data_IF_767070721704
#
_entry.id   IF_767070721704
#
_cell.length_a   1.000
_cell.length_b   1.000
_cell.length_c   1.000
_cell.angle_alpha   90.00
_cell.angle_beta   90.00
_cell.angle_gamma   90.00
#
_symmetry.space_group_name_H-M   'P 1'
#
loop_
_entity.id
_entity.type
_entity.pdbx_description
1 polymer ?
#
# COMPACT_ATOMS: atom_id res chain seq x y z
N UNK A 1 -8.19 -2.20 6.22
CA UNK A 1 -7.62 -2.75 4.40
C UNK A 1 -7.12 -1.44 3.38
N UNK A 2 -7.65 -1.08 3.50
CA UNK A 2 -7.25 0.51 2.22
C UNK A 2 -5.85 0.68 2.90
N UNK A 3 -5.49 1.20 3.87
CA UNK A 3 -3.47 1.23 4.03
C UNK A 3 -2.49 0.31 3.74
N UNK A 4 -3.29 -1.15 3.46
CA UNK A 4 -2.60 -2.03 2.86
C UNK A 4 -2.20 -2.04 1.31
N UNK A 5 -3.50 -1.71 1.18
CA UNK A 5 -2.93 -1.84 -0.56
C UNK A 5 -2.54 -0.45 -0.95
N UNK A 6 -2.30 0.64 -0.40
CA UNK A 6 -1.72 1.83 -0.76
C UNK A 6 -0.15 1.17 -0.04
N UNK A 7 -0.02 1.12 0.66
CA UNK A 7 1.17 0.44 1.57
C UNK A 7 2.10 -0.57 0.37
N UNK A 8 1.31 -1.51 -0.16
CA UNK A 8 1.58 -2.32 -1.05
C UNK A 8 1.89 -1.86 -2.57
N UNK A 9 1.16 -1.49 -3.16
CA UNK A 9 0.89 -0.64 -4.43
C UNK A 9 2.06 0.56 -4.08
N UNK A 10 1.72 1.41 -3.54
CA UNK A 10 2.82 2.40 -3.96
C UNK A 10 3.78 3.01 -2.93
N UNK A 11 3.17 2.53 -1.36
CA UNK A 11 4.05 2.78 -0.17
C UNK A 11 4.63 4.44 -0.52
N UNK A 12 6.14 4.32 -0.48
CA UNK A 12 6.93 5.41 -0.59
C UNK A 12 6.74 6.49 -1.38
N UNK A 13 6.00 5.74 -3.10
CA UNK A 13 6.43 6.71 -4.35
C UNK A 13 6.26 5.78 -5.31
N UNK A 14 5.86 5.61 -6.71
CA UNK A 14 6.65 4.72 -7.70
C UNK A 14 7.95 5.67 -7.91
N UNK A 15 8.93 4.84 -8.59
CA UNK A 15 10.21 5.51 -9.23
C UNK A 15 10.24 5.38 -10.75
N UNK A 16 10.61 6.55 -11.43
CA UNK A 16 11.04 6.68 -13.12
C UNK A 16 11.92 5.72 -13.60
N UNK A 17 12.18 4.42 -13.97
CA UNK A 17 13.07 4.20 -15.18
C UNK A 17 13.19 4.58 -16.54
N UNK A 18 13.70 5.65 -17.10
CA UNK A 18 14.17 6.17 -18.11
C UNK A 18 14.40 5.04 -19.00
N UNK A 19 13.46 4.61 -20.17
CA UNK A 19 14.14 3.34 -21.07
C UNK A 19 13.67 4.12 -22.88
N UNK A 20 14.74 4.47 -23.02
CA UNK A 20 14.53 5.15 -24.72
C UNK A 20 15.19 3.75 -25.41
N UNK A 21 14.70 3.37 -26.33
CA UNK A 21 14.78 2.51 -27.42
C UNK A 21 15.94 2.70 -28.83
N UNK A 22 16.95 2.11 -28.37
CA UNK A 22 18.25 2.45 -29.29
C UNK A 22 18.01 2.22 -30.69
N UNK A 23 17.28 1.09 -30.46
CA UNK A 23 17.15 0.69 -32.37
C UNK A 23 16.17 1.55 -32.86
N UNK A 24 15.67 2.37 -32.60
CA UNK A 24 14.61 3.44 -33.21
C UNK A 24 14.75 4.63 -33.24
N UNK A 25 15.83 5.09 -32.03
CA UNK A 25 16.67 6.40 -31.87
C UNK A 25 18.06 6.16 -32.80
N UNK A 26 18.57 5.17 -32.94
CA UNK A 26 19.79 5.48 -33.88
C UNK A 26 20.52 5.65 -33.01
N UNK A 27 20.65 5.75 -31.75
CA UNK A 27 21.92 6.76 -31.04
C UNK A 27 22.40 5.25 -30.33
N UNK A 28 23.61 5.53 -30.35
CA UNK A 28 24.17 4.29 -29.12
C UNK A 28 23.73 4.39 -28.14
N UNK A 29 24.07 3.09 -27.23
CA UNK A 29 23.77 2.77 -25.61
C UNK A 29 24.14 3.31 -24.79
N UNK A 30 25.36 3.72 -24.86
CA UNK A 30 26.30 4.31 -24.36
C UNK A 30 25.63 5.79 -23.57
N UNK A 31 25.56 6.61 -24.87
CA UNK A 31 25.25 7.49 -24.90
C UNK A 31 23.61 7.99 -24.14
N UNK A 32 22.91 6.94 -24.75
CA UNK A 32 21.32 6.59 -24.00
C UNK A 32 21.22 6.70 -22.53
N UNK A 33 22.36 5.72 -22.00
CA UNK A 33 22.44 5.49 -20.85
C UNK A 33 23.08 6.71 -19.70
N UNK A 34 23.96 7.75 -20.23
CA UNK A 34 24.01 8.82 -20.25
C UNK A 34 23.49 9.92 -19.91
N UNK A 35 22.15 10.18 -20.93
CA UNK A 35 20.84 10.60 -21.36
C UNK A 35 20.35 10.22 -19.93
N UNK A 36 19.79 8.71 -19.75
CA UNK A 36 18.98 8.40 -18.89
C UNK A 36 19.17 8.79 -17.53
N UNK A 37 20.66 8.68 -17.08
CA UNK A 37 20.72 9.27 -15.98
C UNK A 37 20.46 10.78 -15.84
N UNK A 38 21.06 11.60 -16.44
CA UNK A 38 20.47 12.77 -16.74
C UNK A 38 18.85 13.17 -16.47
N UNK A 39 18.19 12.18 -17.27
CA UNK A 39 16.54 12.82 -17.14
C UNK A 39 16.08 12.28 -15.72
N UNK A 40 16.54 10.92 -15.41
CA UNK A 40 16.22 10.54 -14.44
C UNK A 40 16.39 11.75 -13.31
N UNK A 41 17.42 12.13 -12.87
CA UNK A 41 17.83 12.82 -11.96
C UNK A 41 16.81 14.44 -12.24
N UNK A 42 16.82 15.07 -13.33
CA UNK A 42 16.02 15.99 -13.32
C UNK A 42 14.71 15.44 -13.11
N UNK A 43 13.98 14.72 -13.70
CA UNK A 43 12.53 14.18 -13.50
C UNK A 43 12.43 13.80 -11.58
N UNK A 44 13.39 13.40 -11.22
CA UNK A 44 13.45 13.34 -9.47
C UNK A 44 13.60 14.84 -8.59
N UNK A 45 14.01 15.95 -9.36
CA UNK A 45 14.22 17.21 -8.69
C UNK A 45 12.60 17.59 -9.09
N UNK A 46 11.80 17.41 -9.96
CA UNK A 46 10.85 17.98 -10.24
C UNK A 46 9.72 16.91 -9.72
N UNK A 47 9.78 16.00 -9.38
CA UNK A 47 9.24 15.12 -8.21
C UNK A 47 9.20 15.65 -7.20
N UNK A 48 10.12 15.76 -6.62
CA UNK A 48 10.57 16.18 -5.00
C UNK A 48 10.22 17.77 -4.79
N UNK A 49 9.84 18.42 -5.90
CA UNK A 49 9.14 19.99 -5.35
C UNK A 49 7.98 19.90 -5.14
N UNK A 50 7.10 20.27 -4.45
CA UNK A 50 5.87 20.55 -4.16
C UNK A 50 5.70 21.28 -5.19
N UNK A 51 5.81 22.74 -5.16
CA UNK A 51 5.72 23.99 -6.06
C UNK A 51 5.84 23.59 -7.70
N UNK A 52 6.54 23.16 -8.18
CA UNK A 52 6.61 22.35 -9.38
C UNK A 52 5.97 21.56 -9.57
N UNK A 53 5.55 20.24 -9.15
CA UNK A 53 4.69 19.22 -9.71
C UNK A 53 3.19 19.13 -8.69
N UNK A 54 2.99 19.93 -7.95
CA UNK A 54 1.72 20.01 -7.05
C UNK A 54 0.58 21.38 -7.86
N UNK A 55 -0.46 20.97 -7.54
CA UNK A 55 -1.84 22.47 -8.39
C UNK A 55 -0.99 23.10 -6.82
N UNK A 56 -1.17 22.76 -5.96
CA UNK A 56 -1.36 23.59 -4.43
C UNK A 56 -0.29 24.07 -4.32
N UNK A 57 0.86 23.73 -4.59
CA UNK A 57 2.16 23.60 -4.11
C UNK A 57 2.65 23.13 -2.70
N UNK A 58 2.15 22.04 -2.23
CA UNK A 58 1.87 21.30 -0.97
C UNK A 58 2.86 20.17 -0.80
N UNK A 59 2.48 18.96 -2.22
CA UNK A 59 2.39 17.78 -2.40
C UNK A 59 3.80 17.34 -3.04
N UNK A 60 5.00 16.40 -2.87
CA UNK A 60 5.69 15.61 -3.64
C UNK A 60 4.73 14.77 -4.54
N UNK A 61 5.70 14.28 -5.78
CA UNK A 61 4.93 13.67 -6.85
C UNK A 61 4.19 12.03 -5.52
N UNK A 62 5.54 11.99 -4.73
CA UNK A 62 5.31 10.55 -4.19
C UNK A 62 3.56 10.41 -3.26
N UNK A 63 3.76 11.95 -2.58
CA UNK A 63 2.42 12.12 -2.15
C UNK A 63 1.40 12.40 -2.83
N UNK A 64 1.24 12.79 -4.22
CA UNK A 64 -0.12 12.92 -4.70
C UNK A 64 0.40 11.26 -5.36
N UNK A 65 0.60 10.85 -4.98
CA UNK A 65 0.77 9.35 -5.58
C UNK A 65 -0.27 8.30 -4.69
N UNK A 66 0.42 8.55 -3.44
CA UNK A 66 -0.61 8.29 -2.14
C UNK A 66 -1.87 8.43 -2.05
N UNK A 67 -2.03 9.76 -2.09
CA UNK A 67 -3.45 10.80 -1.76
C UNK A 67 -4.54 10.56 -3.65
N UNK A 68 -3.74 10.05 -4.52
CA UNK A 68 -4.66 9.55 -5.40
C UNK A 68 -5.40 8.07 -5.43
N UNK A 69 -4.08 6.82 -4.96
CA UNK A 69 -4.25 5.96 -4.95
C UNK A 69 -5.69 5.82 -3.44
N UNK A 70 -5.30 6.61 -2.10
CA UNK A 70 -6.52 6.39 -1.33
C UNK A 70 -7.85 6.85 -1.62
N UNK A 71 -7.48 8.25 -2.11
CA UNK A 71 -9.19 8.76 -2.93
C UNK A 71 -9.84 7.94 -3.77
N UNK A 72 -9.20 6.57 -4.93
CA UNK A 72 -10.17 5.76 -5.79
C UNK A 72 -10.22 5.06 -4.92
N UNK A 73 -9.79 4.64 -3.95
CA UNK A 73 -9.98 3.33 -3.61
C UNK A 73 -11.07 3.42 -2.02
N UNK A 74 -11.19 4.94 -1.82
CA UNK A 74 -12.10 4.89 -1.18
C UNK A 74 -13.63 5.65 -1.72
N UNK A 75 -13.23 6.11 -2.28
CA UNK A 75 -14.10 6.95 -3.25
C UNK A 75 -14.53 6.26 -4.53
N UNK A 76 -14.08 5.61 -5.26
CA UNK A 76 -14.07 4.78 -6.61
C UNK A 76 -13.53 5.34 -7.68
N UNK A 77 -13.32 6.39 -7.96
CA UNK A 77 -12.27 6.85 -9.15
C UNK A 77 -11.99 8.56 -8.28
N UNK A 78 -11.11 8.93 -9.31
CA UNK A 78 -10.35 10.27 -8.48
C UNK A 78 -10.05 11.01 -10.08
N UNK A 79 -10.36 12.33 -10.02
CA UNK A 79 -10.18 12.79 -11.39
C UNK A 79 -8.57 13.80 -11.21
N UNK A 80 -7.88 13.25 -12.02
CA UNK A 80 -6.29 14.02 -12.78
C UNK A 80 -6.21 14.57 -14.01
N UNK A 81 -6.44 16.03 -12.87
CA UNK A 81 -5.98 17.57 -14.19
C UNK A 81 -4.65 17.76 -13.98
N UNK A 82 -4.24 18.06 -15.07
CA UNK A 82 -2.46 18.53 -15.60
C UNK A 82 -2.77 20.18 -15.80
N UNK A 83 -2.38 20.64 -14.88
CA UNK A 83 -2.52 22.87 -15.20
C UNK A 83 -0.95 22.59 -15.60
N UNK A 84 -0.90 23.14 -16.50
CA UNK A 84 0.25 23.50 -17.47
C UNK A 84 0.68 25.23 -16.63
N UNK A 85 1.51 25.26 -15.98
CA UNK A 85 2.16 26.63 -14.91
C UNK A 85 2.67 27.35 -16.06
N UNK A 86 2.15 28.21 -16.14
CA UNK A 86 2.33 30.04 -17.05
C UNK A 86 3.86 30.04 -17.46
N UNK A 87 4.45 30.26 -15.94
CA UNK A 87 6.09 30.48 -16.34
C UNK A 87 6.69 29.76 -16.80
N UNK A 88 7.04 28.32 -16.71
CA UNK A 88 7.49 26.87 -16.76
C UNK A 88 7.36 26.15 -17.86
N UNK A 89 6.04 26.38 -18.09
CA UNK A 89 5.41 25.20 -18.86
C UNK A 89 5.14 23.75 -18.26
N UNK A 90 5.70 23.78 -17.32
CA UNK A 90 5.86 22.21 -16.79
C UNK A 90 4.10 21.45 -16.17
N UNK A 91 3.92 20.67 -16.24
CA UNK A 91 2.54 20.08 -15.81
C UNK A 91 2.85 20.11 -13.98
N UNK A 92 1.56 20.44 -13.29
CA UNK A 92 1.18 20.35 -12.22
C UNK A 92 -0.25 19.51 -12.21
N UNK A 93 0.06 18.95 -10.83
CA UNK A 93 -1.49 17.78 -10.78
C UNK A 93 -2.29 18.59 -10.13
N UNK A 94 -3.45 18.25 -10.27
CA UNK A 94 -4.44 18.46 -8.85
C UNK A 94 -5.46 17.14 -8.88
N UNK A 95 -5.66 16.47 -8.12
CA UNK A 95 -6.42 15.95 -7.94
C UNK A 95 -7.94 16.12 -7.24
N UNK A 96 -8.93 15.80 -8.02
CA UNK A 96 -10.61 16.21 -7.43
C UNK A 96 -11.04 14.98 -7.09
N UNK A 97 -11.84 15.40 -6.78
CA UNK A 97 -12.43 14.27 -5.65
C UNK A 97 -13.64 13.55 -6.78
N UNK A 98 -14.39 12.41 -6.50
CA UNK A 98 -15.12 11.75 -7.65
C UNK A 98 -16.32 12.38 -6.92
N UNK A 99 -16.93 12.96 -5.71
CA UNK A 99 -18.13 13.88 -5.46
C UNK A 99 -18.22 15.07 -6.05
N UNK A 100 -17.36 16.01 -6.39
CA UNK A 100 -17.47 17.08 -7.24
C UNK A 100 -17.61 16.43 -9.15
N UNK A 101 -17.42 15.46 -9.84
CA UNK A 101 -17.57 14.78 -11.05
C UNK A 101 -19.19 15.19 -10.61
N UNK A 102 -19.88 15.40 -11.41
CA UNK A 102 -21.63 15.55 -11.21
C UNK A 102 -21.77 16.13 -12.92
N UNK A 103 -22.80 15.07 -13.36
CA UNK A 103 -23.60 16.19 -14.34
C UNK A 103 -24.52 17.54 -13.65
N UNK A 104 -24.11 18.80 -14.67
CA UNK A 104 -25.05 19.54 -14.65
C UNK A 104 -26.72 19.29 -14.25
N UNK A 105 -27.16 20.39 -13.79
CA UNK A 105 -28.25 20.00 -13.72
C UNK A 105 -29.44 21.25 -14.65
N UNK A 106 -29.04 22.07 -14.96
CA UNK A 106 -29.68 22.75 -15.90
C UNK A 106 -29.48 22.71 -17.31
N UNK A 107 -30.04 21.09 -17.64
CA UNK A 107 -29.86 21.13 -19.13
C UNK A 107 -28.59 19.97 -19.51
N UNK A 108 -28.29 20.12 -20.79
CA UNK A 108 -27.18 19.86 -21.48
C UNK A 108 -25.77 19.93 -21.14
N UNK A 109 -25.54 21.45 -20.17
CA UNK A 109 -23.87 21.54 -19.86
C UNK A 109 -22.90 22.07 -21.01
N UNK A 110 -23.92 22.12 -22.03
CA UNK A 110 -23.18 22.60 -22.90
C UNK A 110 -21.97 21.88 -23.78
N UNK A 111 -22.69 20.40 -23.61
CA UNK A 111 -22.17 19.22 -24.28
C UNK A 111 -22.61 19.20 -25.75
N UNK A 112 -21.40 19.53 -26.89
CA UNK A 112 -22.16 19.16 -28.52
C UNK A 112 -22.98 18.40 -28.88
N UNK A 113 -23.53 18.52 -30.10
CA UNK A 113 -24.91 17.78 -30.61
C UNK A 113 -24.07 16.32 -30.79
N UNK A 114 -25.08 15.36 -30.59
CA UNK A 114 -24.26 13.75 -30.31
C UNK A 114 -23.41 13.35 -29.67
N UNK A 115 -22.79 14.18 -28.54
CA UNK A 115 -22.72 13.78 -27.03
C UNK A 115 -23.56 13.77 -26.27
N UNK A 116 -23.08 12.44 -25.14
CA UNK A 116 -23.82 12.62 -23.67
C UNK A 116 -22.66 12.32 -22.98
N UNK A 117 -23.92 12.63 -21.49
CA UNK A 117 -23.45 13.32 -20.43
C UNK A 117 -23.93 12.05 -19.61
N UNK A 118 -23.04 11.27 -18.82
CA UNK A 118 -23.42 10.46 -17.68
C UNK A 118 -22.66 10.59 -16.04
N UNK A 119 -22.94 10.66 -15.31
CA UNK A 119 -22.51 11.10 -14.03
C UNK A 119 -21.25 12.12 -14.06
N UNK A 120 -21.43 13.22 -14.79
CA UNK A 120 -20.35 14.04 -14.79
C UNK A 120 -19.51 13.41 -16.23
N UNK A 121 -19.61 12.30 -16.86
CA UNK A 121 -18.36 12.50 -17.59
C UNK A 121 -19.31 12.94 -19.21
N UNK A 122 -18.13 13.03 -20.11
CA UNK A 122 -18.89 13.41 -21.40
C UNK A 122 -18.60 12.46 -22.35
N UNK A 123 -19.14 12.13 -23.30
CA UNK A 123 -18.59 10.73 -24.28
C UNK A 123 -19.10 11.53 -25.28
N UNK A 124 -18.17 10.64 -26.76
CA UNK A 124 -18.72 11.09 -27.74
C UNK A 124 -19.35 10.24 -28.62
N UNK A 125 -20.02 10.20 -30.23
CA UNK A 125 -21.22 9.28 -30.56
C UNK A 125 -20.67 8.23 -30.54
N UNK A 126 -19.11 7.91 -30.22
CA UNK A 126 -18.68 6.38 -30.45
C UNK A 126 -18.55 5.74 -28.94
N UNK A 127 -18.75 6.80 -28.20
CA UNK A 127 -19.33 6.03 -26.20
C UNK A 127 -17.52 6.27 -25.59
N UNK A 128 -16.48 6.97 -26.42
CA UNK A 128 -15.42 7.60 -26.01
C UNK A 128 -15.48 8.69 -24.91
N UNK A 129 -14.94 9.06 -23.38
CA UNK A 129 -14.62 10.13 -23.19
C UNK A 129 -13.70 10.93 -23.51
N UNK A 130 -14.56 12.32 -23.59
CA UNK A 130 -14.06 13.47 -24.13
C UNK A 130 -13.77 14.49 -23.08
N UNK A 131 -14.37 14.60 -22.38
CA UNK A 131 -14.41 15.44 -21.12
C UNK A 131 -14.77 15.17 -19.98
N UNK A 132 -14.51 15.75 -18.60
CA UNK A 132 -15.44 15.78 -17.15
C UNK A 132 -16.07 16.97 -16.64
N UNK A 133 -17.20 17.11 -15.91
CA UNK A 133 -17.69 18.14 -15.56
C UNK A 133 -17.50 17.91 -14.45
N UNK A 134 -16.80 19.23 -13.86
CA UNK A 134 -16.96 19.33 -12.60
C UNK A 134 -17.14 20.34 -11.42
N UNK A 135 -18.04 20.12 -10.53
CA UNK A 135 -18.87 21.17 -9.73
C UNK A 135 -17.55 21.65 -8.91
N UNK A 136 -17.39 22.92 -8.99
CA UNK A 136 -16.63 23.90 -8.35
C UNK A 136 -17.40 24.50 -7.20
N UNK A 137 -16.39 25.16 -5.69
CA UNK A 137 -16.95 25.59 -4.91
C UNK A 137 -18.01 26.79 -4.65
N UNK A 138 -17.52 27.39 -6.08
CA UNK A 138 -18.97 28.88 -5.80
C UNK A 138 -20.24 28.21 -6.83
N UNK A 139 -20.77 27.15 -7.00
CA UNK A 139 -21.37 26.38 -7.37
C UNK A 139 -21.55 26.42 -9.08
N UNK A 140 -20.74 26.47 -9.72
CA UNK A 140 -20.35 26.72 -11.22
C UNK A 140 -20.21 25.30 -11.70
N UNK A 141 -20.37 24.84 -12.80
CA UNK A 141 -19.39 23.92 -13.30
C UNK A 141 -18.23 24.13 -14.48
N UNK A 142 -17.00 23.14 -13.82
CA UNK A 142 -16.12 23.13 -14.94
C UNK A 142 -15.93 22.20 -15.51
N UNK A 143 -15.63 22.23 -17.53
CA UNK A 143 -15.49 21.14 -18.24
C UNK A 143 -14.02 20.90 -18.14
N UNK A 144 -13.49 19.84 -18.21
CA UNK A 144 -12.12 19.46 -18.07
C UNK A 144 -11.61 18.76 -19.33
N UNK A 145 -11.61 19.13 -20.71
CA UNK A 145 -11.20 17.81 -21.38
C UNK A 145 -10.54 17.40 -21.36
N UNK A 146 -10.08 16.03 -21.51
CA UNK A 146 -9.41 15.11 -21.45
C UNK A 146 -8.33 15.42 -22.14
N UNK A 147 -8.16 16.16 -23.38
CA UNK A 147 -6.67 15.88 -24.26
C UNK A 147 -7.37 17.60 -24.53
N UNK A 148 -6.26 18.33 -25.07
CA UNK A 148 -6.14 19.59 -25.35
C UNK A 148 -5.93 19.72 -26.72
N UNK A 149 -7.54 20.54 -27.43
CA UNK A 149 -7.46 20.25 -28.85
C UNK A 149 -6.41 20.77 -29.58
N UNK A 150 -5.57 22.14 -29.07
CA UNK A 150 -4.63 22.31 -29.99
C UNK A 150 -3.07 21.84 -29.47
N UNK A 151 -2.87 21.27 -28.39
CA UNK A 151 -1.28 20.82 -28.13
C UNK A 151 -1.44 19.00 -28.03
N UNK A 152 -2.34 18.94 -28.27
CA UNK A 152 -2.24 16.87 -27.80
C UNK A 152 -2.27 16.46 -26.74
N UNK A 153 -1.93 17.57 -25.58
CA UNK A 153 -1.14 17.34 -24.41
C UNK A 153 -3.00 16.50 -23.59
N UNK A 154 -2.66 15.96 -23.03
CA UNK A 154 -3.58 15.12 -21.67
C UNK A 154 -3.86 16.48 -20.58
N UNK A 155 -5.00 16.99 -20.62
CA UNK A 155 -5.62 17.64 -19.79
C UNK A 155 -6.21 17.20 -18.60
N UNK A 156 -7.02 16.35 -18.22
CA UNK A 156 -7.81 15.21 -17.52
C UNK A 156 -7.70 14.02 -17.75
N UNK A 157 -7.81 12.81 -16.39
CA UNK A 157 -7.74 11.60 -16.62
C UNK A 157 -8.60 11.41 -15.57
N UNK A 158 -9.62 9.93 -15.69
CA UNK A 158 -10.91 9.86 -14.50
C UNK A 158 -9.55 8.19 -14.24
N UNK A 159 -9.00 8.53 -12.94
CA UNK A 159 -8.47 7.07 -13.09
C UNK A 159 -9.56 6.46 -12.08
N UNK A 160 -9.23 5.50 -12.60
CA UNK A 160 -10.57 3.81 -11.79
C UNK A 160 -9.43 2.82 -11.45
N UNK A 161 -8.96 2.52 -10.47
CA UNK A 161 -8.31 1.60 -9.47
C UNK A 161 -9.72 -0.12 -9.88
N UNK A 162 -8.75 -0.87 -10.05
CA UNK A 162 -9.51 -2.32 -10.55
C UNK A 162 -9.98 -2.19 -12.04
N UNK A 163 -10.22 -3.06 -11.97
CA UNK A 163 -10.76 -3.85 -13.57
C UNK A 163 -12.58 -3.04 -13.50
N UNK A 164 -12.68 -2.40 -14.50
CA UNK A 164 -13.54 -2.13 -15.16
C UNK A 164 -14.29 -3.04 -15.67
N UNK A 165 -15.70 -2.42 -15.86
CA UNK A 165 -16.78 -3.07 -16.97
C UNK A 165 -16.66 -2.18 -17.99
N UNK A 166 -16.77 -2.68 -19.16
CA UNK A 166 -17.21 -1.95 -20.20
C UNK A 166 -18.44 -1.05 -20.54
N UNK A 167 -18.73 0.59 -21.03
CA UNK A 167 -19.54 1.22 -20.99
C UNK A 167 -20.05 1.69 -19.23
N UNK A 168 -19.12 1.13 -18.42
CA UNK A 168 -18.89 2.03 -17.10
C UNK A 168 -18.37 2.90 -16.88
N UNK A 169 -19.17 4.15 -16.37
CA UNK A 169 -18.46 5.88 -16.52
C UNK A 169 -17.77 6.18 -15.40
N UNK A 170 -17.92 5.73 -14.31
CA UNK A 170 -17.86 5.64 -12.83
C UNK A 170 -16.91 4.33 -12.59
N UNK A 171 -15.69 4.61 -11.53
CA UNK A 171 -15.71 3.91 -10.65
C UNK A 171 -16.17 3.44 -9.58
N UNK A 172 -15.84 1.99 -8.67
CA UNK A 172 -16.55 1.50 -7.44
C UNK A 172 -15.62 1.83 -6.71
N UNK A 173 -16.40 2.30 -5.32
CA UNK A 173 -15.14 1.98 -4.09
C UNK A 173 -14.58 0.42 -4.15
N UNK A 174 -13.46 0.31 -2.76
CA UNK A 174 -13.03 -0.84 -2.35
C UNK A 174 -13.45 -1.75 -1.94
N UNK A 175 -14.33 -1.22 -1.08
CA UNK A 175 -15.07 -1.45 0.29
C UNK A 175 -16.78 -1.67 -0.20
N UNK A 176 -17.19 -0.94 -1.31
CA UNK A 176 -18.73 -0.87 -1.85
C UNK A 176 -19.39 -2.27 -1.57
N UNK A 177 -18.84 -3.53 -2.32
CA UNK A 177 -19.89 -4.26 -2.44
C UNK A 177 -19.52 -5.32 -0.48
N UNK A 178 -18.42 -5.08 -0.11
CA UNK A 178 -18.46 -5.51 1.18
C UNK A 178 -18.98 -4.46 2.28
N UNK A 179 -19.37 -3.52 2.54
CA UNK A 179 -19.66 -2.55 3.54
C UNK A 179 -20.78 -3.36 4.50
N UNK A 180 -21.33 -3.95 3.86
CA UNK A 180 -22.56 -5.28 4.62
C UNK A 180 -22.02 -6.50 5.93
N UNK A 181 -21.05 -6.92 5.07
CA UNK A 181 -19.98 -7.93 5.75
C UNK A 181 -19.28 -7.10 6.87
N UNK A 182 -18.90 -6.52 6.56
CA UNK A 182 -18.20 -5.56 7.74
C UNK A 182 -19.20 -5.03 8.76
N UNK A 183 -19.99 -4.27 8.34
CA UNK A 183 -21.22 -3.36 9.45
C UNK A 183 -21.66 -5.21 10.17
N UNK A 184 -22.23 -6.01 9.39
CA UNK A 184 -22.50 -7.50 10.63
C UNK A 184 -21.34 -8.18 11.23
N UNK A 185 -20.57 -7.71 11.49
CA UNK A 185 -18.68 -7.77 12.06
C UNK A 185 -19.47 -6.92 13.40
N UNK A 186 -19.44 -5.78 12.95
CA UNK A 186 -19.27 -4.92 14.10
C UNK A 186 -20.60 -5.10 15.03
N UNK A 187 -21.81 -5.96 14.57
CA UNK A 187 -22.94 -5.78 14.72
C UNK A 187 -22.84 -6.83 15.80
N UNK A 188 -22.16 -7.83 15.30
CA UNK A 188 -21.99 -9.49 16.25
C UNK A 188 -21.25 -9.05 17.02
N UNK A 189 -19.93 -8.31 16.92
CA UNK A 189 -19.43 -8.49 18.26
C UNK A 189 -19.83 -7.42 18.89
N UNK A 190 -20.45 -6.47 18.93
CA UNK A 190 -21.56 -5.71 19.90
C UNK A 190 -22.38 -6.56 20.84
N UNK A 191 -23.00 -7.36 19.99
CA UNK A 191 -23.72 -8.98 20.44
C UNK A 191 -23.29 -9.43 21.34
N UNK A 192 -21.64 -10.12 21.04
CA UNK A 192 -20.99 -10.70 22.38
C UNK A 192 -20.68 -10.44 23.04
N UNK A 193 -19.98 -8.78 23.21
CA UNK A 193 -19.73 -7.83 24.11
C UNK A 193 -20.98 -7.86 24.96
N UNK A 194 -22.00 -7.74 24.82
CA UNK A 194 -23.66 -7.10 25.47
C UNK A 194 -23.70 -8.44 26.00
N UNK A 195 -23.55 -9.92 25.60
CA UNK A 195 -23.82 -11.01 26.43
C UNK A 195 -22.90 -11.53 27.27
N UNK A 196 -21.46 -11.05 26.84
CA UNK A 196 -20.56 -11.35 28.01
C UNK A 196 -20.69 -10.55 29.09
N UNK A 197 -21.12 -9.13 29.19
CA UNK A 197 -21.60 -8.75 30.13
C UNK A 197 -23.39 -8.75 30.67
N UNK A 198 -24.02 -9.60 30.09
CA UNK A 198 -25.18 -9.77 30.52
C UNK A 198 -24.78 -11.27 31.47
N UNK A 199 -23.93 -12.05 30.84
CA UNK A 199 -23.70 -13.01 31.84
C UNK A 199 -22.82 -13.33 33.05
N UNK A 200 -21.84 -11.47 32.88
CA UNK A 200 -21.08 -11.24 34.17
C UNK A 200 -21.59 -10.96 35.39
N UNK A 201 -23.51 -10.31 35.13
CA UNK A 201 -24.53 -10.27 35.79
C UNK A 201 -24.98 -11.46 35.70
N UNK A 202 -24.71 -12.23 36.53
CA UNK A 202 -25.51 -13.47 36.65
C UNK A 202 -26.47 -13.71 37.30
N UNK A 203 -27.64 -14.21 36.01
CA UNK A 203 -28.63 -13.69 36.33
C UNK A 203 -29.31 -15.42 36.24
N UNK A 204 -29.64 -15.88 37.75
CA UNK A 204 -30.18 -17.11 38.55
C UNK A 204 -31.77 -17.20 37.99
N UNK A 205 -32.14 -18.19 37.77
CA UNK A 205 -33.28 -18.86 37.12
C UNK A 205 -33.82 -19.61 38.24
N UNK A 206 -34.53 -19.77 39.35
CA UNK A 206 -35.15 -20.47 40.47
C UNK A 206 -36.43 -21.06 39.57
N UNK A 207 -35.94 -22.53 39.08
CA UNK A 207 -36.77 -23.56 38.54
C UNK A 207 -37.16 -24.34 39.74
N UNK A 208 -38.60 -24.32 39.55
CA UNK A 208 -39.71 -25.60 40.38
C UNK A 208 -39.62 -26.77 40.03
N UNK A 209 -39.47 -28.04 40.59
CA UNK A 209 -40.04 -29.33 40.25
C UNK A 209 -41.19 -29.28 40.69
N UNK A 210 -41.53 -29.93 39.03
CA UNK A 210 -43.55 -29.75 38.76
C UNK A 210 -43.87 -31.26 39.90
N UNK A 211 -42.91 -32.01 40.18
CA UNK A 211 -43.56 -33.67 41.04
C UNK A 211 -43.56 -33.33 42.64
N UNK A 212 -43.26 -31.62 43.12
CA UNK A 212 -42.62 -31.66 44.32
C UNK A 212 -44.09 -31.40 45.13
N UNK A 213 -45.23 -32.19 45.11
CA UNK A 213 -46.40 -32.28 46.00
C UNK A 213 -46.20 -31.23 47.37
N UNK A 214 -46.05 -30.22 47.80
CA UNK A 214 -46.27 -29.26 49.04
C UNK A 214 -44.90 -28.19 49.20
N UNK A 215 -44.59 -28.07 48.10
CA UNK A 215 -43.57 -26.81 48.01
C UNK A 215 -44.29 -25.75 47.75
N UNK A 216 -44.39 -24.96 48.80
CA UNK A 216 -44.61 -23.23 48.77
C UNK A 216 -43.81 -22.86 47.59
N UNK A 217 -45.21 -21.69 46.63
CA UNK A 217 -44.54 -20.71 45.73
C UNK A 217 -43.48 -19.84 46.39
N UNK A 218 -42.55 -19.63 45.56
CA UNK A 218 -41.49 -18.67 45.76
C UNK A 218 -42.05 -17.23 45.20
N UNK A 219 -42.52 -15.87 46.28
CA UNK A 219 -43.05 -14.74 46.06
C UNK A 219 -42.89 -14.20 44.38
N UNK A 220 -43.60 -13.94 43.61
CA UNK A 220 -43.19 -13.45 42.50
C UNK A 220 -42.17 -12.09 42.28
N UNK A 221 -40.90 -12.31 41.88
CA UNK A 221 -40.01 -11.38 41.61
C UNK A 221 -40.70 -9.65 41.55
N UNK A 222 -41.92 -9.81 41.53
CA UNK A 222 -42.04 -8.49 41.23
C UNK A 222 -42.88 -7.40 42.34
N UNK A 223 -42.62 -7.84 43.34
CA UNK A 223 -42.60 -6.82 44.52
C UNK A 223 -41.48 -6.80 45.38
N UNK A 224 -40.94 -5.19 45.09
CA UNK A 224 -39.79 -4.04 45.40
C UNK A 224 -39.78 -4.38 46.78
N UNK A 225 -38.62 -4.79 47.07
CA UNK A 225 -37.43 -4.28 48.20
C UNK A 225 -38.93 -4.33 49.52
N UNK A 226 -38.99 -5.45 50.33
CA UNK A 226 -38.94 -5.11 51.55
C UNK A 226 -38.66 -5.91 52.72
N UNK A 227 -37.63 -5.39 53.23
CA UNK A 227 -37.01 -6.17 54.36
C UNK A 227 -38.44 -6.79 55.35
N UNK A 228 -38.62 -8.14 54.83
CA UNK A 228 -39.58 -8.68 55.82
C UNK A 228 -38.75 -10.08 56.48
N UNK A 229 -38.77 -9.70 57.62
CA UNK A 229 -38.72 -10.98 58.69
C UNK A 229 -39.96 -11.55 58.69
N UNK A 230 -40.23 -12.65 57.69
CA UNK A 230 -41.81 -13.64 57.85
C UNK A 230 -41.10 -14.89 58.60
N UNK A 231 -42.25 -15.09 59.67
CA UNK A 231 -42.36 -16.26 60.44
C UNK A 231 -43.00 -17.27 59.52
N UNK A 232 -43.30 -16.69 58.25
CA UNK A 232 -44.56 -18.10 57.42
C UNK A 232 -43.40 -18.79 56.40
N UNK A 233 -42.32 -19.60 56.46
CA UNK A 233 -41.52 -20.12 55.97
C UNK A 233 -41.41 -19.99 54.48
N UNK A 234 -41.38 -18.38 53.81
CA UNK A 234 -41.34 -17.98 52.56
C UNK A 234 -39.88 -17.36 52.54
N UNK A 235 -39.13 -17.98 51.76
CA UNK A 235 -38.11 -17.34 51.23
C UNK A 235 -37.86 -16.44 50.14
N UNK A 236 -36.90 -15.60 50.89
CA UNK A 236 -36.86 -13.81 49.92
C UNK A 236 -35.48 -14.00 49.66
N UNK A 237 -35.19 -14.38 48.57
CA UNK A 237 -33.72 -14.02 48.00
C UNK A 237 -33.80 -12.57 47.82
N UNK A 238 -32.95 -12.22 48.16
CA UNK A 238 -32.42 -10.48 48.00
C UNK A 238 -31.50 -10.27 46.75
N UNK A 239 -32.22 -9.56 45.69
CA UNK A 239 -31.09 -9.42 44.71
C UNK A 239 -30.55 -8.24 44.55
N UNK A 240 -30.34 -7.68 45.94
CA UNK A 240 -29.88 -6.11 45.74
C UNK A 240 -28.25 -6.24 46.08
N UNK A 241 -27.82 -6.85 46.32
CA UNK A 241 -27.09 -7.11 47.26
C UNK A 241 -25.80 -8.50 46.17
N UNK A 242 -26.24 -8.44 44.85
CA UNK A 242 -25.28 -9.59 44.55
C UNK A 242 -24.08 -9.47 43.78
N UNK A 243 -23.06 -9.53 44.47
CA UNK A 243 -21.41 -9.32 43.99
C UNK A 243 -20.78 -10.69 43.29
N UNK A 244 -20.08 -10.85 42.53
CA UNK A 244 -19.76 -11.90 41.98
C UNK A 244 -18.92 -12.82 43.13
N UNK A 245 -19.29 -14.03 43.06
CA UNK A 245 -18.78 -14.88 44.31
C UNK A 245 -19.40 -15.15 45.66
N UNK A 246 -21.27 -14.81 44.67
CA UNK A 246 -22.16 -15.16 45.94
C UNK A 246 -22.04 -16.53 46.28
N UNK A 247 -22.35 -17.69 47.23
CA UNK A 247 -23.04 -18.70 47.52
C UNK A 247 -24.13 -18.61 48.00
N UNK A 248 -25.08 -19.45 47.55
CA UNK A 248 -26.38 -19.64 47.92
C UNK A 248 -26.42 -20.89 48.81
N UNK A 249 -26.37 -21.08 49.97
CA UNK A 249 -26.34 -22.11 50.53
C UNK A 249 -27.41 -22.57 51.47
N UNK A 250 -28.58 -21.78 51.30
CA UNK A 250 -30.20 -22.39 51.64
C UNK A 250 -31.04 -22.40 50.37
N UNK A 251 -31.19 -23.77 50.09
CA UNK A 251 -32.48 -24.11 48.93
C UNK A 251 -33.51 -24.78 49.43
N UNK A 252 -34.57 -24.27 49.55
CA UNK A 252 -36.00 -25.02 49.31
C UNK A 252 -36.05 -26.45 48.71
N UNK A 253 -36.10 -27.51 49.41
CA UNK A 253 -36.56 -28.85 48.66
C UNK A 253 -37.52 -28.84 47.30
N UNK A 254 -36.91 -29.26 46.20
CA UNK A 254 -37.70 -29.08 44.29
C UNK A 254 -37.19 -28.04 44.00
N UNK A 255 -36.41 -27.08 44.82
CA UNK A 255 -35.80 -25.97 43.58
C UNK A 255 -34.92 -25.89 43.47
N UNK A 256 -34.60 -25.69 41.78
CA UNK A 256 -33.12 -26.03 41.26
C UNK A 256 -32.51 -24.56 40.58
N UNK A 257 -31.31 -24.13 41.02
CA UNK A 257 -30.78 -23.42 40.55
C UNK A 257 -30.19 -23.86 38.74
N UNK A 258 -31.39 -23.14 37.87
CA UNK A 258 -30.33 -22.73 36.72
C UNK A 258 -29.91 -21.51 36.23
N UNK A 259 -28.20 -21.52 35.87
CA UNK A 259 -27.83 -20.65 34.93
C UNK A 259 -28.78 -20.32 33.80
N UNK A 260 -29.39 -19.05 33.65
CA UNK A 260 -29.68 -18.78 32.57
C UNK A 260 -28.83 -18.83 31.56
N UNK A 261 -27.78 -19.13 30.94
CA UNK A 261 -27.11 -19.21 29.94
C UNK A 261 -27.45 -19.73 28.95
N UNK A 262 -27.40 -19.19 27.79
CA UNK A 262 -27.53 -19.56 26.24
C UNK A 262 -26.65 -21.12 25.90
N UNK A 263 -28.00 -22.16 26.27
CA UNK A 263 -27.51 -23.09 25.67
C UNK A 263 -27.16 -23.40 24.18
N UNK A 264 -26.91 -22.03 23.45
CA UNK A 264 -27.23 -21.89 21.86
C UNK A 264 -25.15 -22.00 21.41
N UNK A 265 -25.28 -23.25 21.08
CA UNK A 265 -23.50 -23.41 20.25
C UNK A 265 -22.81 -21.91 20.14
N UNK A 266 -22.28 -21.66 21.08
CA UNK A 266 -21.25 -20.05 20.90
C UNK A 266 -20.36 -20.99 19.87
N UNK A 267 -21.00 -20.61 18.49
CA UNK A 267 -19.95 -20.28 17.23
C UNK A 267 -19.24 -19.07 17.64
N UNK A 268 -17.68 -19.80 18.06
CA UNK A 268 -16.75 -18.68 18.57
C UNK A 268 -16.26 -17.68 17.22
N UNK A 269 -16.37 -16.72 18.42
CA UNK A 269 -16.51 -15.31 17.64
C UNK A 269 -15.66 -15.12 16.94
N UNK A 270 -14.36 -15.88 17.31
CA UNK A 270 -13.07 -15.68 16.17
C UNK A 270 -13.42 -16.39 15.35
N UNK A 271 -14.57 -17.60 14.70
CA UNK A 271 -14.62 -18.21 13.75
C UNK A 271 -15.17 -17.52 13.01
N UNK A 272 -16.05 -16.81 13.40
CA UNK A 272 -17.06 -16.13 12.69
C UNK A 272 -16.61 -14.77 11.71
N UNK A 273 -15.67 -14.50 12.87
CA UNK A 273 -14.83 -13.08 12.55
C UNK A 273 -13.66 -13.31 11.54
N UNK A 274 -13.03 -14.22 11.53
CA UNK A 274 -12.00 -15.38 10.52
C UNK A 274 -12.74 -15.73 9.03
N UNK A 275 -13.72 -16.05 9.38
CA UNK A 275 -14.67 -16.91 8.05
C UNK A 275 -14.93 -15.52 7.18
N UNK A 276 -15.53 -14.52 7.46
CA UNK A 276 -15.76 -13.00 7.10
C UNK A 276 -14.76 -12.47 7.02
N UNK A 277 -13.80 -12.11 7.47
CA UNK A 277 -12.06 -11.33 7.08
C UNK A 277 -11.91 -12.64 5.84
N UNK A 278 -12.03 -13.64 5.57
CA UNK A 278 -11.60 -13.96 4.56
C UNK A 278 -12.10 -14.23 3.35
N UNK A 279 -13.50 -14.10 3.62
CA UNK A 279 -14.87 -14.04 2.34
C UNK A 279 -14.24 -11.99 1.65
N UNK A 280 -13.79 -11.64 2.79
CA UNK A 280 -13.52 -9.76 2.31
C UNK A 280 -12.29 -10.13 1.57
N UNK A 281 -11.24 -10.47 2.17
CA UNK A 281 -10.06 -10.57 1.71
C UNK A 281 -10.41 -11.18 0.34
N UNK A 282 -10.74 -12.68 -0.03
CA UNK A 282 -11.03 -13.03 -1.45
C UNK A 282 -11.84 -12.14 -2.51
N UNK A 283 -13.02 -11.11 -1.93
CA UNK A 283 -13.49 -10.68 -3.11
C UNK A 283 -12.63 -9.13 -3.48
N UNK A 284 -11.86 -9.16 -2.93
CA UNK A 284 -10.82 -7.88 -3.08
C UNK A 284 -9.30 -8.93 -3.64
N UNK A 285 -9.20 -10.04 -3.68
CA UNK A 285 -7.63 -10.39 -4.59
C UNK A 285 -6.81 -10.54 -3.73
N UNK A 286 -6.75 -10.19 -2.04
CA UNK A 286 -5.98 -10.23 -0.95
C UNK A 286 -6.04 -11.46 -0.67
N UNK A 287 -4.79 -12.15 -0.48
CA UNK A 287 -4.47 -13.07 0.77
C UNK A 287 -5.04 -12.90 2.14
N UNK A 288 -5.81 -13.90 2.60
CA UNK A 288 -6.62 -13.57 4.52
C UNK A 288 -5.13 -12.92 5.17
N UNK A 289 -4.08 -13.54 4.87
CA UNK A 289 -2.86 -14.09 5.72
C UNK A 289 -2.20 -12.18 6.25
N UNK A 290 -1.84 -11.85 4.79
CA UNK A 290 -1.68 -10.51 4.85
C UNK A 290 -2.61 -9.47 5.67
N UNK A 291 -4.01 -9.53 4.91
CA UNK A 291 -4.93 -8.73 5.57
C UNK A 291 -5.09 -8.92 7.14
N UNK A 292 -5.35 -10.23 7.76
CA UNK A 292 -4.76 -10.32 8.98
C UNK A 292 -3.42 -9.79 9.85
N UNK A 293 -2.70 -9.78 9.14
CA UNK A 293 -0.95 -10.21 9.47
C UNK A 293 -0.51 -11.44 10.25
N UNK A 294 -1.47 -12.12 10.09
CA UNK A 294 -1.25 -13.35 11.10
C UNK A 294 -0.93 -14.43 9.98
N UNK A 295 0.53 -14.49 10.12
CA UNK A 295 1.29 -15.96 9.33
C UNK A 295 1.57 -17.43 9.91
N UNK A 296 -0.04 -18.13 10.18
CA UNK A 296 0.07 -19.04 11.69
C UNK A 296 -0.03 -20.34 10.35
N UNK A 297 -0.30 -20.30 9.07
CA UNK A 297 -0.49 -21.14 8.50
C UNK A 297 1.71 -21.88 7.98
N UNK A 298 1.61 -23.14 6.95
CA UNK A 298 2.79 -23.91 7.11
C UNK A 298 3.54 -22.67 6.06
N UNK A 299 4.54 -23.00 6.27
CA UNK A 299 5.77 -21.48 5.44
C UNK A 299 5.32 -22.27 3.91
N UNK A 300 5.12 -23.05 3.50
CA UNK A 300 5.07 -23.02 1.90
C UNK A 300 3.83 -22.49 1.44
N UNK A 301 2.88 -22.42 2.26
CA UNK A 301 1.53 -21.44 1.63
C UNK A 301 1.26 -20.35 1.63
N UNK A 302 1.93 -19.86 3.18
CA UNK A 302 2.16 -18.37 3.04
C UNK A 302 3.33 -18.30 1.95
N UNK A 303 4.29 -18.36 1.58
CA UNK A 303 5.17 -18.03 0.28
C UNK A 303 4.58 -18.46 -1.00
N UNK A 304 4.13 -19.20 -1.16
CA UNK A 304 3.03 -19.05 -2.40
C UNK A 304 1.26 -17.55 -2.27
N UNK A 305 1.24 -17.74 -1.31
CA UNK A 305 -0.11 -16.62 -0.90
C UNK A 305 0.71 -15.52 -1.49
N UNK A 306 1.62 -15.01 -0.80
CA UNK A 306 2.45 -14.09 -0.74
C UNK A 306 3.19 -14.05 -1.99
N UNK A 307 3.63 -15.00 -3.37
CA UNK A 307 3.99 -14.73 -4.67
C UNK A 307 2.67 -14.17 -5.49
N UNK A 308 1.45 -15.21 -4.95
CA UNK A 308 0.44 -14.54 -5.89
C UNK A 308 -0.03 -13.20 -5.67
N UNK A 309 0.08 -13.18 -4.61
CA UNK A 309 -0.10 -11.40 -4.29
C UNK A 309 0.60 -10.23 -4.90
N UNK A 310 2.00 -10.66 -4.80
CA UNK A 310 2.87 -10.01 -5.63
C UNK A 310 2.57 -9.69 -7.18
N UNK A 311 1.99 -11.01 -7.43
CA UNK A 311 1.66 -11.07 -8.89
C UNK A 311 0.48 -9.82 -9.54
N UNK A 312 -0.70 -9.78 -8.66
CA UNK A 312 -1.75 -9.08 -8.22
C UNK A 312 -1.19 -7.56 -8.43
N UNK A 313 -0.02 -7.41 -7.06
CA UNK A 313 0.17 -5.58 -7.19
C UNK A 313 1.09 -5.48 -8.26
N UNK A 314 1.70 -6.01 -8.98
CA UNK A 314 2.35 -5.76 -10.37
C UNK A 314 0.99 -5.50 -11.25
N UNK A 315 0.01 -6.20 -11.79
CA UNK A 315 -0.97 -5.53 -12.42
C UNK A 315 -1.49 -4.20 -12.25
N UNK A 316 -1.65 -3.78 -10.57
CA UNK A 316 -2.35 -2.95 -9.94
C UNK A 316 -1.48 -1.88 -10.43
N UNK A 317 0.04 -1.73 -10.09
CA UNK A 317 1.31 -1.02 -10.36
C UNK A 317 1.42 -0.24 -11.79
N UNK A 318 1.20 -1.57 -13.06
CA UNK A 318 1.16 -1.23 -14.25
C UNK A 318 0.00 -0.54 -14.38
N UNK A 319 -1.14 -0.72 -14.20
CA UNK A 319 -2.70 -0.37 -14.36
C UNK A 319 -2.36 1.32 -14.30
N UNK A 320 -1.36 1.31 -12.78
CA UNK A 320 -1.29 3.06 -11.98
C UNK A 320 -0.31 3.94 -12.91
N UNK A 321 0.31 2.96 -13.45
CA UNK A 321 1.93 4.03 -13.80
C UNK A 321 1.28 4.21 -15.05
N UNK A 322 0.65 3.49 -16.10
CA UNK A 322 0.37 3.83 -17.58
C UNK A 322 -0.87 4.20 -17.42
N UNK A 323 -1.77 4.74 -16.53
CA UNK A 323 -2.68 5.46 -16.58
C UNK A 323 -2.57 7.07 -16.19
N UNK A 324 -1.29 7.45 -14.98
CA UNK A 324 -1.17 8.60 -14.89
C UNK A 324 0.42 9.03 -14.48
N UNK A 325 1.22 8.18 -14.35
CA UNK A 325 2.31 8.37 -14.30
C UNK A 325 3.24 8.37 -15.27
N UNK A 326 3.23 7.75 -16.21
CA UNK A 326 3.88 7.57 -17.99
C UNK A 326 3.37 9.59 -18.32
N UNK A 327 1.61 9.17 -18.82
CA UNK A 327 1.41 10.28 -19.73
C UNK A 327 2.40 11.69 -18.78
N UNK A 328 2.41 11.61 -17.33
CA UNK A 328 3.14 12.88 -16.59
C UNK A 328 4.52 13.56 -17.10
N UNK A 329 5.37 11.98 -17.35
CA UNK A 329 7.03 11.98 -17.61
C UNK A 329 6.75 12.44 -18.81
N UNK A 330 5.88 11.67 -19.88
CA UNK A 330 5.77 12.23 -21.22
C UNK A 330 5.36 13.72 -21.32
N UNK A 331 4.17 14.79 -20.51
CA UNK A 331 4.01 15.82 -20.88
C UNK A 331 5.58 16.37 -20.03
N UNK A 332 6.46 15.67 -19.10
CA UNK A 332 7.59 16.65 -18.72
C UNK A 332 8.82 16.92 -19.47
N UNK A 333 8.91 15.51 -20.37
CA UNK A 333 9.36 15.49 -21.01
C UNK A 333 9.81 16.06 -22.01
N UNK A 334 8.96 16.08 -22.89
CA UNK A 334 8.56 16.86 -24.06
C UNK A 334 8.52 18.62 -24.10
N UNK A 335 7.94 19.38 -22.74
CA UNK A 335 8.42 20.52 -22.07
C UNK A 335 9.85 20.67 -21.67
N UNK A 336 10.94 19.67 -21.24
CA UNK A 336 12.15 19.90 -21.06
C UNK A 336 13.25 20.07 -22.47
N UNK A 337 12.81 18.95 -23.12
CA UNK A 337 13.06 19.19 -25.02
C UNK A 337 12.55 20.95 -25.81
N UNK A 338 11.55 21.11 -25.38
CA UNK A 338 11.39 22.65 -26.24
C UNK A 338 12.24 23.44 -25.45
N UNK A 339 12.10 23.39 -24.34
CA UNK A 339 13.21 24.09 -23.43
C UNK A 339 14.97 23.79 -23.73
N UNK A 340 15.38 22.56 -24.42
CA UNK A 340 16.31 22.53 -24.83
C UNK A 340 17.30 21.95 -23.82
N UNK A 341 16.70 22.09 -22.68
CA UNK A 341 17.30 20.67 -20.91
C UNK A 341 18.01 19.68 -21.51
N UNK A 342 16.69 18.85 -22.39
CA UNK A 342 17.17 17.62 -22.92
C UNK A 342 17.19 17.80 -24.30
N UNK A 343 17.94 16.85 -24.54
CA UNK A 343 18.31 16.39 -25.87
C UNK A 343 17.69 15.36 -26.19
N UNK A 344 16.51 15.48 -27.19
CA UNK A 344 15.38 14.46 -27.74
C UNK A 344 15.31 14.39 -29.27
N UNK A 345 16.44 14.53 -30.30
CA UNK A 345 16.47 14.95 -31.48
C UNK A 345 14.90 14.28 -32.67
N UNK A 346 14.23 15.34 -32.60
CA UNK A 346 12.81 14.94 -33.78
C UNK A 346 11.90 14.88 -32.90
N UNK A 347 11.89 14.81 -31.69
CA UNK A 347 10.70 14.21 -30.41
C UNK A 347 9.50 15.00 -30.76
N UNK A 348 9.78 16.55 -31.05
CA UNK A 348 9.00 17.99 -30.24
C UNK A 348 8.42 18.07 -31.97
N UNK A 349 9.30 17.93 -32.85
CA UNK A 349 8.56 18.15 -34.40
C UNK A 349 7.59 17.14 -34.63
N UNK A 350 7.81 15.70 -34.00
CA UNK A 350 7.00 14.49 -34.25
C UNK A 350 5.82 14.35 -33.08
N UNK A 351 5.59 14.81 -32.23
CA UNK A 351 5.17 15.46 -30.98
C UNK A 351 3.25 15.15 -31.22
N UNK A 352 2.74 15.90 -32.83
CA UNK A 352 1.16 15.77 -32.87
C UNK A 352 1.14 15.29 -34.30
N UNK A 353 2.39 14.37 -34.75
CA UNK A 353 2.22 13.70 -35.82
C UNK A 353 1.82 12.20 -35.72
N UNK A 354 0.82 11.33 -35.93
CA UNK A 354 0.29 9.86 -35.45
C UNK A 354 1.46 9.09 -36.29
N UNK A 355 1.83 9.63 -37.17
CA UNK A 355 2.81 8.77 -38.25
C UNK A 355 4.11 8.51 -37.50
N UNK A 356 4.56 9.64 -36.59
CA UNK A 356 5.97 9.43 -36.13
C UNK A 356 5.73 8.74 -34.41
N UNK A 357 4.76 7.95 -34.58
CA UNK A 357 4.16 7.85 -33.31
C UNK A 357 5.50 7.05 -32.55
N UNK A 358 6.49 6.00 -33.25
CA UNK A 358 7.32 5.21 -32.41
C UNK A 358 8.73 5.85 -31.98
N UNK A 359 9.04 7.22 -32.87
CA UNK A 359 9.96 7.98 -32.58
C UNK A 359 10.06 9.01 -30.89
N UNK A 360 8.40 9.21 -30.74
CA UNK A 360 7.64 9.71 -29.52
C UNK A 360 7.75 8.89 -28.50
N UNK A 361 7.12 7.79 -28.67
CA UNK A 361 7.26 6.28 -28.09
C UNK A 361 8.57 6.53 -27.63
N UNK A 362 9.73 5.91 -28.23
CA UNK A 362 10.89 5.92 -28.41
C UNK A 362 11.62 6.51 -27.35
N UNK A 363 11.10 7.75 -26.97
CA UNK A 363 11.67 8.43 -26.07
C UNK A 363 11.63 8.95 -25.09
N UNK A 364 10.19 8.33 -25.19
CA UNK A 364 9.32 8.42 -23.99
C UNK A 364 8.92 7.44 -23.13
N UNK A 365 9.53 5.68 -23.71
CA UNK A 365 9.36 4.75 -22.84
C UNK A 365 9.87 4.88 -21.60
N UNK A 366 9.40 4.08 -20.39
CA UNK A 366 9.88 4.02 -19.13
C UNK A 366 9.06 2.41 -18.05
N UNK A 367 9.79 2.44 -17.90
CA UNK A 367 9.39 1.37 -16.44
C UNK A 367 9.59 1.92 -14.99
N UNK A 368 8.29 2.12 -13.89
CA UNK A 368 8.29 2.42 -13.28
C UNK A 368 8.27 1.01 -12.04
N UNK A 369 9.25 1.79 -10.84
CA UNK A 369 9.60 0.48 -9.83
C UNK A 369 8.58 0.93 -8.38
N UNK A 370 8.08 0.16 -8.19
CA UNK A 370 7.29 0.48 -6.75
C UNK A 370 8.87 -0.06 -5.61
N UNK A 371 8.58 0.09 -3.72
CA UNK A 371 9.01 -0.43 -3.14
C UNK A 371 9.51 -1.71 -3.41
N UNK A 372 10.29 -2.53 -3.06
CA UNK A 372 10.96 -3.78 -3.00
C UNK A 372 9.46 -4.53 -2.12
N UNK A 373 9.37 -5.81 -2.77
CA UNK A 373 8.18 -6.88 -2.18
C UNK A 373 9.02 -7.75 -1.25
N UNK A 374 7.96 -7.76 -0.23
CA UNK A 374 8.48 -8.42 0.64
C UNK A 374 8.90 -9.77 0.33
N UNK A 375 9.91 -10.08 1.10
CA UNK A 375 10.69 -11.79 1.28
C UNK A 375 10.58 -12.25 2.21
N UNK A 376 10.24 -13.46 2.48
CA UNK A 376 10.23 -14.42 3.41
C UNK A 376 11.66 -15.22 4.27
N UNK A 377 12.49 -15.08 3.03
CA UNK A 377 13.88 -15.63 2.79
C UNK A 377 14.79 -15.23 1.64
N UNK A 378 15.51 -13.96 2.15
CA UNK A 378 15.99 -12.79 1.73
C UNK A 378 17.49 -13.77 0.63
N UNK A 379 18.07 -14.68 2.07
CA UNK A 379 19.09 -15.56 1.75
C UNK A 379 19.04 -16.17 0.27
N UNK A 380 17.88 -17.22 0.64
CA UNK A 380 17.66 -18.08 -0.61
C UNK A 380 17.16 -17.12 -1.71
N UNK A 381 16.85 -15.92 -1.52
CA UNK A 381 16.70 -15.44 -3.15
C UNK A 381 18.07 -14.69 -3.79
N UNK A 382 18.95 -14.19 -2.80
CA UNK A 382 19.95 -13.93 -3.38
C UNK A 382 21.04 -14.51 -3.55
N UNK A 383 20.97 -16.14 -3.31
CA UNK A 383 21.56 -17.42 -3.65
C UNK A 383 20.74 -17.57 -5.41
N UNK A 384 19.95 -17.92 -5.21
CA UNK A 384 19.24 -18.15 -6.50
C UNK A 384 19.09 -16.65 -7.71
N UNK A 385 19.33 -15.23 -7.39
CA UNK A 385 19.91 -14.46 -8.27
C UNK A 385 21.18 -14.61 -8.58
N UNK A 386 22.03 -14.92 -7.13
CA UNK A 386 23.81 -15.41 -7.91
C UNK A 386 23.56 -16.53 -8.99
N UNK A 387 23.25 -17.94 -8.57
CA UNK A 387 23.23 -19.03 -9.41
C UNK A 387 22.65 -18.57 -10.93
N UNK A 388 21.54 -17.60 -10.81
CA UNK A 388 20.76 -17.57 -12.09
C UNK A 388 21.67 -16.54 -13.07
N UNK A 389 22.53 -15.59 -12.46
CA UNK A 389 23.49 -15.05 -12.98
C UNK A 389 25.04 -15.54 -13.68
N UNK A 390 25.42 -16.36 -12.60
CA UNK A 390 26.09 -17.48 -13.18
C UNK A 390 26.13 -18.44 -14.25
N UNK A 391 24.48 -18.91 -14.49
CA UNK A 391 24.46 -19.83 -15.23
C UNK A 391 23.76 -18.45 -17.06
N UNK A 392 24.23 -17.44 -16.94
CA UNK A 392 23.84 -16.17 -17.64
C UNK A 392 22.16 -15.97 -17.86
N UNK A 393 21.84 -16.36 -17.24
CA UNK A 393 20.17 -16.30 -17.39
C UNK A 393 19.76 -14.76 -16.90
N UNK A 394 20.06 -14.11 -16.19
CA UNK A 394 19.64 -13.05 -15.56
C UNK A 394 21.28 -11.67 -15.40
N UNK A 395 20.60 -11.08 -15.36
CA UNK A 395 21.50 -9.82 -15.14
C UNK A 395 21.76 -9.31 -13.74
N UNK A 396 23.24 -8.37 -13.38
CA UNK A 396 23.13 -8.16 -12.21
C UNK A 396 22.50 -6.73 -11.76
N UNK A 397 21.56 -6.41 -13.42
CA UNK A 397 20.48 -5.47 -13.06
C UNK A 397 19.20 -5.81 -12.84
N UNK A 398 18.67 -6.55 -13.33
CA UNK A 398 17.70 -7.06 -12.56
C UNK A 398 18.01 -7.69 -11.32
N UNK A 399 18.74 -8.70 -10.73
CA UNK A 399 19.08 -8.85 -9.23
C UNK A 399 19.11 -7.61 -8.36
N UNK A 400 19.90 -6.40 -8.60
CA UNK A 400 20.10 -5.34 -7.96
C UNK A 400 18.59 -4.51 -8.17
N UNK A 401 17.60 -4.65 -8.73
CA UNK A 401 16.06 -4.00 -8.96
C UNK A 401 15.69 -5.06 -8.25
N UNK A 402 15.62 -6.16 -8.36
CA UNK A 402 14.29 -7.17 -7.86
C UNK A 402 15.06 -7.17 -6.00
N UNK A 403 16.04 -7.20 -5.90
CA UNK A 403 16.73 -7.19 -4.55
C UNK A 403 16.34 -6.24 -3.36
N UNK A 404 16.82 -4.76 -3.82
CA UNK A 404 17.18 -3.43 -3.35
C UNK A 404 16.24 -2.35 -4.23
N UNK A 405 15.29 -2.62 -5.34
CA UNK A 405 14.65 -1.59 -6.00
C UNK A 405 15.68 -0.21 -6.37
N UNK A 406 16.72 -0.59 -6.59
CA UNK A 406 17.71 -0.01 -7.30
C UNK A 406 18.51 -0.12 -8.30
N UNK A 407 18.84 1.02 -9.29
CA UNK A 407 19.68 0.17 -10.46
C UNK A 407 21.44 0.01 -10.32
N UNK A 408 21.69 -1.30 -10.64
CA UNK A 408 23.06 -1.62 -10.26
C UNK A 408 24.08 -0.45 -10.80
N UNK A 409 24.23 0.55 -11.64
CA UNK A 409 24.98 1.19 -11.89
C UNK A 409 25.27 2.23 -10.75
N UNK A 410 24.04 2.60 -10.18
CA UNK A 410 23.75 3.64 -9.10
C UNK A 410 24.99 2.78 -7.63
N UNK A 411 24.14 1.61 -7.55
CA UNK A 411 25.10 0.46 -6.43
C UNK A 411 26.80 0.68 -6.80
N UNK A 412 27.56 0.59 -7.70
CA UNK A 412 28.41 0.25 -8.52
C UNK A 412 28.70 1.34 -8.27
N UNK A 413 28.72 2.90 -8.62
CA UNK A 413 28.93 3.89 -8.66
C UNK A 413 28.98 4.37 -6.64
N UNK A 414 28.49 3.61 -6.19
CA UNK A 414 29.36 3.98 -4.40
C UNK A 414 29.84 3.01 -4.23
N UNK A 415 29.73 1.84 -4.31
CA UNK A 415 31.00 0.85 -4.64
C UNK A 415 32.19 1.30 -4.56
N UNK A 416 32.06 1.96 -5.80
CA UNK A 416 33.68 2.86 -6.36
C UNK A 416 34.16 3.69 -5.62
N UNK A 417 32.76 4.60 -5.05
CA UNK A 417 33.27 5.55 -4.17
C UNK A 417 33.80 4.95 -2.50
N UNK A 418 33.23 4.31 -2.34
CA UNK A 418 33.06 3.49 -1.34
C UNK A 418 34.74 2.82 -0.76
N UNK A 419 34.69 2.24 -2.01
CA UNK A 419 36.56 1.50 -2.47
C UNK A 419 37.43 2.19 -2.23
N UNK A 420 37.07 3.60 -2.97
CA UNK A 420 38.18 4.64 -2.78
C UNK A 420 38.50 5.44 -1.75
N UNK A 421 37.54 5.64 -0.96
CA UNK A 421 37.29 6.40 0.70
C UNK A 421 38.35 5.40 1.13
N UNK A 422 37.91 4.22 1.50
CA UNK A 422 38.70 2.81 2.38
C UNK A 422 40.22 3.03 2.14
N UNK A 423 40.58 3.15 0.43
CA UNK A 423 41.57 3.32 0.09
C UNK A 423 42.66 3.90 0.83
N UNK A 424 42.07 5.75 0.59
CA UNK A 424 42.31 6.85 1.56
C UNK A 424 42.14 6.57 3.08
N UNK A 425 41.66 5.77 3.40
CA UNK A 425 41.72 5.36 5.02
C UNK A 425 42.35 4.65 5.60
N UNK A 426 43.06 3.91 4.22
CA UNK A 426 44.55 2.48 4.62
C UNK A 426 45.24 2.60 4.48
N UNK A 427 45.63 3.90 3.28
CA UNK A 427 46.75 4.92 2.68
C UNK A 427 47.20 5.47 4.36
N UNK A 428 46.52 6.29 4.81
CA UNK A 428 46.23 7.01 6.08
C UNK A 428 46.98 6.50 7.12
N UNK A 429 46.23 5.65 7.51
CA UNK A 429 46.43 4.57 8.48
C UNK A 429 47.72 3.67 8.45
N UNK A 430 48.67 3.39 6.96
CA UNK A 430 49.37 3.14 7.13
C UNK A 430 50.73 4.55 7.11
N UNK A 431 50.91 5.48 7.03
CA UNK A 431 51.47 6.84 7.00
C UNK A 431 51.61 7.24 8.71
N UNK A 432 50.25 6.70 9.16
CA UNK A 432 50.58 6.87 10.65
C UNK A 432 51.48 5.89 11.58
N UNK A 433 51.31 4.49 10.70
CA UNK A 433 51.76 3.04 11.43
C UNK A 433 53.69 3.48 11.12
N UNK A 434 53.83 4.00 9.84
CA UNK A 434 55.38 4.48 9.40
C UNK A 434 55.78 5.83 10.53
N UNK A 435 55.26 6.43 10.41
CA UNK A 435 55.49 7.67 11.49
C UNK A 435 55.78 7.37 13.31
N UNK A 436 55.35 6.04 13.34
CA UNK A 436 55.17 5.50 14.83
C UNK A 436 56.55 4.51 15.15
N UNK A 437 56.99 4.31 13.93
CA UNK A 437 58.22 3.32 14.25
C UNK A 437 59.30 4.19 15.17
N UNK A 438 59.83 4.41 16.35
CA UNK A 438 60.90 4.96 17.03
C UNK A 438 61.91 4.29 16.17
N UNK A 439 63.22 5.46 15.85
CA UNK A 439 64.27 5.42 15.42
C UNK A 439 65.15 4.31 16.40
N UNK A 440 65.04 3.46 16.37
CA UNK A 440 65.90 1.92 17.54
C UNK A 440 67.58 2.64 16.84
N UNK A 441 67.73 3.33 17.84
CA UNK A 441 69.28 3.78 17.73
C UNK A 441 70.20 2.05 17.90
N UNK A 442 70.94 2.16 16.75
CA UNK A 442 71.96 1.17 16.79
C UNK A 442 73.16 1.59 18.07
N UNK A 443 72.84 0.54 19.13
CA UNK A 443 73.90 0.23 20.31
C UNK A 443 74.44 -1.19 20.12
N UNK A 444 76.08 -1.23 19.54
CA UNK A 444 76.88 -1.63 18.91
C UNK A 444 77.17 -2.82 20.14
N UNK A 445 77.40 -4.02 19.71
CA UNK A 445 78.32 -5.26 20.25
C UNK A 445 77.92 -5.62 21.88
N UNK A 446 78.35 -7.16 21.34
CA UNK A 446 79.19 -8.19 21.75
C UNK A 446 78.68 -9.37 22.84
N UNK A 447 78.82 -10.22 22.41
CA UNK A 447 79.52 -11.38 23.38
C UNK A 447 78.19 -12.25 23.81
N UNK A 448 78.76 -13.85 23.14
CA UNK A 448 78.84 -14.94 24.04
C UNK A 448 77.57 -15.83 24.26
N UNK A 449 78.07 -17.07 23.28
CA UNK A 449 77.76 -18.01 23.39
C UNK A 449 76.99 -18.92 24.44
N UNK A 450 76.53 -19.90 23.89
CA UNK A 450 76.36 -21.14 24.76
C UNK A 450 74.62 -21.25 25.69
N UNK A 451 74.21 -22.99 24.99
CA UNK A 451 73.51 -23.48 25.37
C UNK A 451 71.91 -24.55 25.03
N UNK A 452 72.87 -25.96 24.42
CA UNK A 452 71.77 -26.84 23.87
C UNK A 452 70.41 -26.88 24.99
N UNK A 453 69.86 -27.39 24.91
CA UNK A 453 68.29 -28.44 25.14
C UNK A 453 67.36 -28.46 24.46
N UNK A 454 66.97 -29.24 23.42
CA UNK A 454 66.34 -30.24 23.63
C UNK A 454 65.19 -30.55 24.50
N UNK A 455 64.34 -31.31 23.51
CA UNK A 455 63.20 -32.27 23.74
C UNK A 455 61.52 -31.35 24.21
N UNK A 456 60.89 -32.14 23.14
CA UNK A 456 60.02 -33.17 23.25
C UNK A 456 58.72 -33.40 23.69
N UNK A 457 58.19 -33.12 22.71
CA UNK A 457 56.84 -34.19 23.08
C UNK A 457 55.79 -34.11 24.03
N UNK A 458 54.23 -33.90 24.13
CA UNK A 458 53.55 -34.83 23.57
C UNK A 458 51.49 -34.01 23.88
N UNK A 459 51.21 -34.37 22.90
CA UNK A 459 49.55 -35.02 23.17
C UNK A 459 48.85 -34.16 24.06
N UNK A 460 47.70 -33.64 23.42
CA UNK A 460 46.62 -34.11 23.51
C UNK A 460 45.19 -33.33 22.81
#
# INVERSE_FOLDING_TARGET
>A
MINRFITNIVNTGLTLEAKPVASILGVEQETLNKWTDDVEARFTMYCNNPQLVDYYGEKTLSQLQVQRELQALVEGDVLVVHHFDTKTNLPKIQLISSNRIQSPLDGDGGVADGHYLEHGVEFDVQGREIAYHVLKEDGEYARYPRVGARSGRRVANLYRPGKRIMGQARGMPLLGNVLQSLREIDRYRDSVQRKALATSFLALAVEKDADTIGAKPLASAASRSANISSNDGSYKLNMKNFNPGVFIDDMPAGHRIKMMGSDGTDLSFGDFEAATINSVAWSKGMPPEILKMSFGSNYAASKQATAEFNMFLDSERAATTVTNDQPLYKEWLYVEAVKGNIKAPGMVEAWNDPNQYALVGAWTQSDWSGSVKLNADFVKEVKGWTDAIDAGLATHEMASKALFGRKNNLIMMQLIHENAKKAQVMEALGDFAEKKQPSIIQGNESGSQSGQGENEEDSE
#
